data_IF_668723906346
#
_entry.id   IF_668723906346
#
_cell.length_a   1.000
_cell.length_b   1.000
_cell.length_c   1.000
_cell.angle_alpha   90.00
_cell.angle_beta   90.00
_cell.angle_gamma   90.00
#
_symmetry.space_group_name_H-M   'P 1'
#
loop_
_entity.id
_entity.type
_entity.pdbx_description
1 polymer ?
#
# COMPACT_ATOMS: atom_id res chain seq x y z
N UNK A 1 -13.23 44.71 41.29
CA UNK A 1 -14.13 42.96 41.15
C UNK A 1 -13.86 42.41 39.93
N UNK A 2 -12.98 41.07 40.50
CA UNK A 2 -11.61 40.67 38.98
C UNK A 2 -12.46 39.28 38.85
N UNK A 3 -13.13 38.98 37.37
CA UNK A 3 -13.61 37.94 37.27
C UNK A 3 -12.85 36.27 36.89
N UNK A 4 -12.46 35.79 37.19
CA UNK A 4 -11.66 34.63 37.21
C UNK A 4 -12.22 33.51 36.19
N UNK A 5 -11.64 33.32 34.85
CA UNK A 5 -12.23 32.66 33.97
C UNK A 5 -12.42 30.87 34.39
N UNK A 6 -13.67 30.30 34.19
CA UNK A 6 -13.98 29.35 34.37
C UNK A 6 -12.72 27.65 33.40
N UNK A 7 -11.66 27.24 34.05
CA UNK A 7 -11.75 26.69 32.75
C UNK A 7 -12.24 25.21 32.49
N UNK A 8 -12.82 25.07 31.36
CA UNK A 8 -13.17 23.62 30.89
C UNK A 8 -12.35 22.79 31.05
N UNK A 9 -12.80 21.60 31.69
CA UNK A 9 -12.20 20.48 31.76
C UNK A 9 -12.84 19.24 30.86
N UNK A 10 -12.57 19.07 29.47
CA UNK A 10 -12.77 18.73 28.52
C UNK A 10 -12.12 16.70 29.37
N UNK A 11 -13.87 16.15 29.58
CA UNK A 11 -13.48 14.90 29.84
C UNK A 11 -13.46 14.10 28.39
N UNK A 12 -12.07 13.36 28.57
CA UNK A 12 -11.63 12.22 27.87
C UNK A 12 -12.84 11.44 28.12
N UNK A 13 -13.41 10.92 26.35
CA UNK A 13 -14.33 9.40 26.56
C UNK A 13 -13.49 8.26 27.17
N UNK A 14 -13.91 7.43 27.97
CA UNK A 14 -13.60 6.17 27.90
C UNK A 14 -12.34 5.49 26.88
N UNK A 15 -11.70 4.80 26.63
CA UNK A 15 -11.14 4.32 25.55
C UNK A 15 -12.14 3.13 25.86
N UNK A 16 -12.33 2.50 24.66
CA UNK A 16 -13.09 1.69 24.23
C UNK A 16 -12.19 -0.05 24.49
N UNK A 17 -12.79 -0.67 25.26
CA UNK A 17 -12.45 -2.17 25.34
C UNK A 17 -12.06 -2.71 23.94
N UNK A 18 -10.74 -3.45 24.38
CA UNK A 18 -10.06 -4.36 23.45
C UNK A 18 -11.12 -5.54 23.18
N UNK A 19 -11.25 -5.28 21.61
CA UNK A 19 -12.29 -6.70 21.11
C UNK A 19 -11.63 -7.42 21.22
N UNK A 20 -12.41 -8.38 21.58
CA UNK A 20 -11.91 -9.75 21.80
C UNK A 20 -11.40 -10.47 20.46
N UNK A 21 -10.08 -11.07 20.16
CA UNK A 21 -9.67 -11.83 19.61
C UNK A 21 -10.37 -12.55 19.01
N UNK A 22 -11.07 -12.60 17.89
CA UNK A 22 -12.01 -13.49 17.20
C UNK A 22 -11.60 -14.97 16.74
N UNK A 23 -11.81 -16.22 17.10
CA UNK A 23 -11.60 -17.41 17.07
C UNK A 23 -10.71 -17.35 15.34
N UNK A 24 -9.20 -17.89 15.50
CA UNK A 24 -8.66 -18.52 14.20
C UNK A 24 -9.54 -18.66 13.29
N UNK A 25 -9.71 -17.87 11.83
CA UNK A 25 -9.89 -17.93 10.70
C UNK A 25 -9.49 -19.62 10.38
N UNK A 26 -9.95 -20.29 9.64
CA UNK A 26 -9.25 -21.57 9.16
C UNK A 26 -7.94 -21.25 8.50
N UNK A 27 -6.88 -21.52 8.61
CA UNK A 27 -5.94 -21.22 8.31
C UNK A 27 -5.42 -21.82 6.49
N UNK A 28 -5.67 -20.94 5.55
CA UNK A 28 -5.71 -20.78 4.80
C UNK A 28 -4.31 -19.91 4.44
N UNK A 29 -3.40 -20.37 3.41
CA UNK A 29 -2.04 -19.73 2.84
C UNK A 29 -2.64 -18.65 2.78
N UNK A 30 -1.29 -17.14 2.78
CA UNK A 30 -1.04 -16.13 2.67
C UNK A 30 -1.51 -15.81 1.40
N UNK A 31 -1.41 -16.46 0.48
CA UNK A 31 -1.43 -16.50 -1.17
C UNK A 31 -3.07 -16.81 -1.53
N UNK A 32 -3.77 -17.40 -0.94
CA UNK A 32 -5.48 -17.97 -0.85
C UNK A 32 -6.08 -16.87 -1.54
N UNK A 33 -6.87 -16.40 -2.45
CA UNK A 33 -7.52 -15.41 -2.94
C UNK A 33 -9.28 -16.59 -2.62
N UNK A 34 -9.65 -15.54 -1.93
CA UNK A 34 -11.30 -15.72 -1.41
C UNK A 34 -12.47 -15.03 -1.85
N UNK A 35 -13.55 -15.12 -1.39
CA UNK A 35 -14.97 -14.50 -1.94
C UNK A 35 -14.53 -13.12 -0.75
N UNK A 36 -14.50 -11.71 -0.74
CA UNK A 36 -14.38 -11.27 0.27
C UNK A 36 -16.23 -10.61 0.71
N UNK A 37 -15.66 -11.01 2.51
CA UNK A 37 -17.04 -10.66 3.39
C UNK A 37 -17.74 -9.55 2.72
N UNK A 38 -18.67 -9.18 1.86
CA UNK A 38 -19.89 -8.14 2.06
C UNK A 38 -20.60 -7.61 2.26
N UNK A 39 -20.91 -6.59 3.08
CA UNK A 39 -22.46 -6.47 3.87
C UNK A 39 -23.87 -6.48 3.10
N UNK A 40 -24.49 -6.73 3.82
CA UNK A 40 -26.33 -6.95 3.22
C UNK A 40 -26.56 -5.71 2.15
N UNK A 41 -25.90 -4.45 2.27
CA UNK A 41 -26.43 -3.85 0.97
C UNK A 41 -25.73 -3.89 -0.43
N UNK A 42 -24.93 -4.89 -0.20
CA UNK A 42 -24.48 -5.18 -1.54
C UNK A 42 -24.59 -6.69 -1.69
N UNK A 43 -26.18 -7.12 -1.33
CA UNK A 43 -25.99 -8.61 -1.71
C UNK A 43 -26.13 -8.72 -3.30
N UNK A 44 -25.78 -9.34 -3.82
CA UNK A 44 -25.99 -9.67 -5.19
C UNK A 44 -24.74 -9.28 -6.06
N UNK A 45 -23.73 -8.62 -5.53
CA UNK A 45 -22.57 -8.65 -6.18
C UNK A 45 -21.37 -9.34 -5.97
N UNK A 46 -20.07 -9.25 -6.04
CA UNK A 46 -19.10 -9.96 -5.92
C UNK A 46 -17.86 -9.34 -5.80
N UNK A 47 -16.49 -9.51 -5.18
CA UNK A 47 -15.70 -9.74 -5.40
C UNK A 47 -14.23 -10.81 -5.01
N UNK A 48 -13.43 -10.71 -5.16
CA UNK A 48 -11.95 -11.41 -4.37
C UNK A 48 -11.60 -10.73 -3.31
N UNK A 49 -10.90 -11.30 -2.65
CA UNK A 49 -9.68 -10.60 -1.77
C UNK A 49 -9.04 -11.93 -1.00
N UNK A 50 -7.74 -11.59 -0.52
CA UNK A 50 -6.55 -12.01 0.38
C UNK A 50 -5.87 -10.70 1.29
N UNK A 51 -5.14 -11.26 2.21
CA UNK A 51 -4.13 -10.85 2.99
C UNK A 51 -3.27 -9.92 2.21
N UNK A 52 -3.25 -8.26 2.72
CA UNK A 52 -2.54 -7.53 1.48
C UNK A 52 -3.72 -6.06 0.96
N UNK A 53 -4.83 -7.18 0.34
CA UNK A 53 -5.78 -6.49 -0.44
C UNK A 53 -6.78 -5.60 0.79
N UNK A 54 -6.55 -4.06 0.29
CA UNK A 54 -7.37 -3.35 1.10
C UNK A 54 -9.04 -3.61 1.35
N UNK A 55 -9.12 -3.63 2.60
CA UNK A 55 -10.67 -4.32 3.58
C UNK A 55 -10.53 -5.51 3.33
N UNK A 56 -9.35 -6.38 3.43
CA UNK A 56 -9.21 -7.86 3.98
C UNK A 56 -10.20 -7.85 5.35
N UNK A 57 -10.74 -8.95 5.55
CA UNK A 57 -11.62 -9.96 4.79
C UNK A 57 -12.83 -9.63 4.01
N UNK A 58 -12.99 -8.79 4.34
CA UNK A 58 -14.08 -7.94 3.37
C UNK A 58 -13.66 -6.80 2.37
N UNK A 59 -14.23 -6.02 1.81
CA UNK A 59 -14.13 -5.08 0.79
C UNK A 59 -13.74 -3.50 2.06
N UNK A 60 -13.51 -2.31 1.47
CA UNK A 60 -12.95 -1.23 1.70
C UNK A 60 -14.59 -0.43 1.69
N UNK A 61 -14.55 0.59 3.19
CA UNK A 61 -16.08 0.44 3.43
C UNK A 61 -15.88 1.96 2.36
N UNK A 62 -15.49 2.66 1.68
CA UNK A 62 -15.42 3.65 0.96
C UNK A 62 -15.62 2.91 -0.37
N UNK A 63 -15.15 1.81 -1.05
CA UNK A 63 -15.52 0.88 -2.12
C UNK A 63 -16.95 0.31 -1.70
N UNK A 64 -17.42 0.00 -0.93
CA UNK A 64 -18.69 -0.80 -0.56
C UNK A 64 -19.94 0.63 -1.02
N UNK A 65 -19.67 1.70 -0.20
CA UNK A 65 -20.39 2.88 -0.21
C UNK A 65 -20.63 3.41 -2.05
N UNK A 66 -19.40 3.10 -2.32
CA UNK A 66 -19.34 3.67 -3.93
C UNK A 66 -19.65 2.56 -5.00
N UNK A 67 -19.37 1.40 -5.31
CA UNK A 67 -20.65 0.39 -5.63
C UNK A 67 -21.77 0.45 -5.20
N UNK A 68 -22.36 0.51 -3.90
CA UNK A 68 -24.22 1.28 -3.77
C UNK A 68 -24.69 2.15 -4.80
N UNK A 69 -23.80 3.42 -4.25
CA UNK A 69 -23.93 4.38 -5.10
C UNK A 69 -23.97 4.43 -7.03
N UNK A 70 -23.34 4.10 -7.66
CA UNK A 70 -23.19 3.51 -8.84
C UNK A 70 -23.86 2.82 -9.22
N UNK A 71 -24.34 1.05 -8.54
CA UNK A 71 -25.76 0.79 -8.48
C UNK A 71 -27.28 1.68 -8.39
N UNK A 72 -26.91 2.48 -7.24
CA UNK A 72 -28.43 3.07 -7.78
C UNK A 72 -28.65 4.11 -8.72
N UNK A 73 -27.48 4.84 -9.23
CA UNK A 73 -27.04 5.99 -10.20
C UNK A 73 -27.73 4.96 -11.33
N UNK A 74 -27.95 3.79 -11.42
CA UNK A 74 -27.61 2.75 -12.68
C UNK A 74 -26.47 2.94 -13.69
N UNK A 75 -25.22 3.26 -13.35
CA UNK A 75 -24.13 3.41 -14.20
C UNK A 75 -24.22 1.81 -14.93
N UNK A 76 -23.57 1.87 -15.99
CA UNK A 76 -23.32 1.33 -17.07
C UNK A 76 -22.71 1.23 -18.26
N UNK A 77 -22.04 0.00 -19.24
CA UNK A 77 -20.77 0.25 -20.17
C UNK A 77 -19.66 0.43 -19.64
N UNK A 78 -18.62 0.72 -19.99
CA UNK A 78 -17.24 1.16 -19.53
C UNK A 78 -16.51 1.95 -18.30
N UNK A 79 -16.40 1.31 -17.26
CA UNK A 79 -16.19 1.93 -16.08
C UNK A 79 -14.78 2.24 -15.99
N UNK A 80 -13.64 3.22 -16.12
CA UNK A 80 -12.33 3.05 -15.46
C UNK A 80 -12.61 2.65 -14.09
N UNK A 81 -11.76 1.93 -13.39
CA UNK A 81 -11.93 2.13 -11.76
C UNK A 81 -10.06 2.25 -11.54
N UNK A 82 -9.79 3.22 -10.91
CA UNK A 82 -7.99 3.90 -10.77
C UNK A 82 -7.93 3.05 -9.03
N UNK A 83 -8.43 1.97 -8.57
CA UNK A 83 -8.29 1.58 -7.06
C UNK A 83 -9.48 0.45 -7.16
N UNK A 84 -8.84 -0.83 -7.83
CA UNK A 84 -9.42 -1.34 -8.36
C UNK A 84 -9.89 -2.28 -7.15
N UNK A 85 -9.02 -2.83 -6.24
CA UNK A 85 -9.00 -3.83 -5.00
C UNK A 85 -9.57 -5.08 -5.70
N UNK A 86 -10.33 -5.70 -5.28
CA UNK A 86 -10.79 -7.25 -5.72
C UNK A 86 -11.50 -7.20 -6.36
N UNK A 87 -11.95 -6.36 -7.47
CA UNK A 87 -12.98 -5.71 -8.35
C UNK A 87 -14.61 -5.80 -8.28
N UNK A 88 -15.04 -4.86 -7.55
CA UNK A 88 -16.18 -5.05 -6.82
C UNK A 88 -17.31 -4.32 -7.96
N UNK A 89 -16.60 -3.15 -8.61
CA UNK A 89 -17.11 -2.85 -9.33
C UNK A 89 -17.38 -3.45 -10.63
N UNK A 90 -17.11 -4.77 -11.15
CA UNK A 90 -16.94 -5.36 -12.35
C UNK A 90 -18.14 -6.57 -12.19
N UNK A 91 -18.64 -6.60 -10.80
CA UNK A 91 -19.64 -7.05 -10.53
C UNK A 91 -20.87 -6.31 -10.05
N UNK A 92 -21.36 -4.80 -10.73
CA UNK A 92 -22.52 -4.39 -11.03
C UNK A 92 -22.91 -4.60 -12.44
N UNK A 93 -24.15 -4.60 -12.77
CA UNK A 93 -25.05 -4.52 -13.81
C UNK A 93 -24.45 -4.04 -14.93
N UNK A 94 -24.39 -4.79 -15.97
CA UNK A 94 -24.34 -3.72 -17.29
C UNK A 94 -23.01 -2.81 -16.81
N UNK A 95 -21.64 -2.93 -16.65
CA UNK A 95 -20.75 -2.45 -15.95
C UNK A 95 -19.74 -3.20 -16.90
N UNK A 96 -18.96 -2.82 -17.57
CA UNK A 96 -17.63 -3.25 -18.51
C UNK A 96 -16.63 -3.16 -17.78
N UNK A 97 -15.77 -3.76 -16.51
CA UNK A 97 -14.33 -2.74 -15.82
C UNK A 97 -13.68 -2.76 -16.34
N UNK A 98 -12.47 -1.40 -16.69
CA UNK A 98 -11.42 -1.42 -17.09
C UNK A 98 -10.77 -1.30 -15.67
N UNK A 99 -9.96 -2.40 -15.24
CA UNK A 99 -9.56 -2.17 -13.73
C UNK A 99 -7.91 -2.02 -14.04
N UNK A 100 -7.72 -0.88 -12.96
CA UNK A 100 -6.32 -0.38 -12.79
C UNK A 100 -6.30 -0.48 -11.10
N UNK A 101 -4.85 -1.44 -11.00
CA UNK A 101 -4.47 -1.29 -9.54
C UNK A 101 -2.95 -1.36 -9.22
N UNK A 102 -2.81 -0.90 -8.51
CA UNK A 102 -1.19 -0.39 -8.08
C UNK A 102 -0.43 -1.46 -6.79
N UNK A 103 -1.60 -1.96 -6.06
CA UNK A 103 -1.35 -3.46 -5.09
C UNK A 103 -0.86 -4.75 -5.79
N UNK A 104 -0.34 -5.10 -5.39
CA UNK A 104 0.23 -6.81 -5.90
C UNK A 104 -0.39 -7.61 -5.77
N UNK A 105 -1.01 -7.41 -4.18
CA UNK A 105 -2.03 -8.74 -3.67
C UNK A 105 -3.58 -8.56 -4.65
N UNK A 106 -3.38 -7.20 -4.84
CA UNK A 106 -4.95 -6.99 -5.36
C UNK A 106 -5.06 -7.44 -6.53
N UNK A 107 -3.85 -7.26 -7.17
CA UNK A 107 -3.76 -7.57 -8.67
C UNK A 107 -3.81 -9.17 -9.09
N UNK A 108 -3.16 -9.97 -7.89
CA UNK A 108 -3.61 -11.35 -8.00
C UNK A 108 -5.11 -11.56 -7.76
N UNK A 109 -5.82 -10.94 -6.70
CA UNK A 109 -6.91 -10.89 -6.68
C UNK A 109 -8.32 -10.92 -7.74
N UNK A 110 -7.64 -9.77 -8.60
CA UNK A 110 -8.07 -9.41 -9.65
C UNK A 110 -8.03 -10.40 -11.15
N UNK A 111 -7.04 -10.96 -10.88
CA UNK A 111 -6.45 -12.20 -12.00
C UNK A 111 -7.42 -13.48 -11.70
N UNK A 112 -7.73 -13.71 -10.45
CA UNK A 112 -8.02 -15.00 -9.72
C UNK A 112 -9.82 -14.81 -10.35
N UNK A 113 -10.25 -13.59 -10.09
CA UNK A 113 -11.45 -13.20 -10.38
C UNK A 113 -11.90 -13.13 -12.09
N UNK A 114 -10.69 -13.76 -12.99
CA UNK A 114 -10.92 -13.28 -14.60
C UNK A 114 -10.80 -11.74 -15.20
N UNK A 115 -10.24 -11.09 -14.41
CA UNK A 115 -10.19 -9.39 -14.59
C UNK A 115 -8.89 -8.79 -14.73
N UNK A 116 -8.88 -8.31 -16.42
CA UNK A 116 -7.69 -7.95 -16.50
C UNK A 116 -7.43 -6.82 -16.18
N UNK A 117 -6.49 -6.60 -14.97
CA UNK A 117 -6.00 -5.47 -14.63
C UNK A 117 -4.87 -4.71 -15.44
N UNK A 118 -4.63 -3.51 -15.39
CA UNK A 118 -3.70 -2.98 -15.69
C UNK A 118 -2.67 -2.23 -14.63
N UNK A 119 -1.34 -2.79 -14.15
CA UNK A 119 -0.67 -2.12 -13.39
C UNK A 119 -0.33 -1.09 -13.10
N UNK A 120 -0.89 0.33 -12.26
CA UNK A 120 -0.55 1.58 -12.85
C UNK A 120 -1.01 2.43 -11.07
N UNK A 121 0.12 3.32 -11.18
CA UNK A 121 -0.58 4.08 -10.01
C UNK A 121 -0.16 5.57 -10.43
N UNK A 122 -1.04 6.83 -9.44
CA UNK A 122 -0.98 7.95 -9.99
C UNK A 122 0.16 8.87 -10.63
N UNK A 123 -0.35 9.19 -11.80
CA UNK A 123 0.97 9.47 -12.78
C UNK A 123 1.45 8.81 -14.16
N UNK A 124 0.83 7.97 -14.06
CA UNK A 124 0.66 7.21 -15.87
C UNK A 124 -0.08 7.19 -16.51
N UNK A 125 0.54 7.59 -17.52
CA UNK A 125 -0.38 7.25 -18.97
C UNK A 125 -1.15 6.29 -19.88
N UNK A 126 -2.40 6.15 -18.97
CA UNK A 126 -3.69 4.91 -19.52
C UNK A 126 -4.11 5.18 -20.85
N UNK A 127 -3.40 5.75 -21.72
CA UNK A 127 -4.03 5.95 -23.21
C UNK A 127 -3.35 5.07 -23.97
N UNK A 128 -1.97 4.54 -23.67
CA UNK A 128 -1.57 3.46 -24.58
C UNK A 128 -2.25 2.04 -24.48
N UNK A 129 -2.77 1.94 -23.32
CA UNK A 129 -3.70 0.92 -22.67
C UNK A 129 -5.02 1.48 -23.15
N UNK A 130 -5.63 2.35 -23.31
CA UNK A 130 -7.14 2.63 -23.56
C UNK A 130 -7.25 3.72 -24.48
N UNK A 131 -6.67 3.68 -25.50
CA UNK A 131 -7.39 4.82 -26.65
C UNK A 131 -8.10 5.85 -26.28
N UNK A 132 -9.12 5.21 -26.16
CA UNK A 132 -10.68 5.31 -26.02
C UNK A 132 -10.77 5.41 -24.62
N UNK A 133 -11.05 6.33 -23.40
CA UNK A 133 -11.61 6.47 -22.52
C UNK A 133 -12.64 6.46 -22.26
N UNK A 134 -13.40 5.57 -21.10
CA UNK A 134 -14.42 5.34 -20.78
C UNK A 134 -14.76 6.75 -20.13
N UNK A 135 -16.19 7.04 -20.04
CA UNK A 135 -17.06 8.38 -19.58
C UNK A 135 -17.13 8.53 -18.70
N UNK A 136 -17.25 7.10 -17.77
CA UNK A 136 -17.22 6.90 -16.17
C UNK A 136 -16.02 6.57 -15.46
N UNK A 137 -15.33 7.36 -14.67
CA UNK A 137 -14.43 6.58 -14.23
C UNK A 137 -14.76 6.70 -12.06
N UNK A 138 -14.12 5.97 -11.62
CA UNK A 138 -14.25 5.53 -10.59
C UNK A 138 -12.70 5.70 -9.44
N UNK A 139 -13.02 6.27 -8.63
CA UNK A 139 -12.06 6.58 -7.30
C UNK A 139 -11.99 6.42 -6.06
N UNK A 140 -11.54 5.65 -5.59
CA UNK A 140 -11.14 5.38 -3.79
C UNK A 140 -9.97 6.18 -3.23
N UNK A 141 -10.24 7.35 -2.79
CA UNK A 141 -9.07 7.99 -2.50
C UNK A 141 -8.51 7.27 -1.07
N UNK A 142 -7.17 7.20 -1.05
CA UNK A 142 -6.39 6.88 -0.28
C UNK A 142 -6.02 7.90 0.48
N UNK A 143 -6.47 8.40 1.39
CA UNK A 143 -6.16 9.40 2.58
C UNK A 143 -4.95 9.50 3.79
N UNK A 144 -4.89 7.78 3.70
CA UNK A 144 -4.41 7.06 4.76
C UNK A 144 -2.76 7.17 3.96
N UNK A 145 -2.17 7.34 3.12
CA UNK A 145 -1.30 7.07 2.18
C UNK A 145 -0.14 8.80 2.51
N UNK A 146 -1.59 9.83 2.73
CA UNK A 146 -1.11 11.27 2.84
C UNK A 146 -1.72 11.86 1.83
N UNK A 147 -1.40 13.16 2.21
CA UNK A 147 -1.82 14.53 1.74
C UNK A 147 -1.27 14.47 -0.24
N UNK A 148 0.07 14.68 -0.45
CA UNK A 148 0.35 14.30 -1.39
C UNK A 148 0.06 13.16 -2.83
N UNK A 149 0.03 11.89 -1.96
CA UNK A 149 -0.78 11.03 -2.95
C UNK A 149 -2.32 11.21 -3.14
N UNK A 150 -2.69 11.48 -2.52
CA UNK A 150 -4.68 11.76 -2.07
C UNK A 150 -4.60 13.17 -3.25
N UNK A 151 -3.65 13.83 -3.35
CA UNK A 151 -4.01 14.90 -4.79
C UNK A 151 -3.25 14.43 -5.94
N UNK A 152 -2.26 13.80 -5.87
CA UNK A 152 -1.73 12.91 -7.18
C UNK A 152 -2.88 12.26 -7.48
N UNK A 153 -3.86 11.27 -6.88
CA UNK A 153 -4.72 10.57 -7.14
C UNK A 153 -5.83 11.65 -8.27
N UNK A 154 -6.43 12.53 -7.49
CA UNK A 154 -7.15 13.69 -7.95
C UNK A 154 -6.75 14.45 -8.91
N UNK A 155 -5.33 14.54 -9.39
CA UNK A 155 -5.05 14.99 -10.91
C UNK A 155 -5.43 13.80 -11.87
N UNK A 156 -4.83 12.96 -11.56
CA UNK A 156 -4.62 11.63 -12.01
C UNK A 156 -6.16 11.15 -12.68
N UNK A 157 -7.19 11.05 -11.53
CA UNK A 157 -8.59 11.12 -12.34
C UNK A 157 -8.96 12.13 -12.83
N UNK A 158 -8.20 13.34 -12.90
CA UNK A 158 -8.80 14.89 -13.73
C UNK A 158 -7.98 13.88 -15.52
N UNK A 159 -7.10 13.42 -15.14
CA UNK A 159 -6.25 13.07 -16.71
C UNK A 159 -7.13 12.10 -17.15
N UNK A 160 -7.75 11.44 -16.27
CA UNK A 160 -8.24 10.10 -17.25
C UNK A 160 -9.79 10.50 -17.43
N UNK A 161 -10.28 11.15 -16.43
CA UNK A 161 -11.36 11.58 -16.88
C UNK A 161 -11.90 12.68 -18.36
N UNK A 162 -12.70 11.72 -19.62
CA UNK A 162 -12.69 12.84 -20.66
C UNK A 162 -13.62 14.05 -20.22
N UNK A 163 -13.85 15.05 -20.75
CA UNK A 163 -14.00 15.87 -21.05
C UNK A 163 -15.64 15.66 -21.22
N UNK A 164 -16.49 16.24 -20.53
CA UNK A 164 -17.96 15.73 -20.16
C UNK A 164 -18.37 14.34 -19.76
N UNK A 165 -16.87 14.17 -19.51
CA UNK A 165 -17.11 12.49 -18.58
C UNK A 165 -17.55 12.70 -16.66
N UNK A 166 -17.58 11.51 -16.33
CA UNK A 166 -18.15 11.88 -15.13
C UNK A 166 -17.05 10.65 -14.05
N UNK A 167 -16.91 11.62 -13.11
CA UNK A 167 -15.80 11.00 -11.91
C UNK A 167 -16.66 10.58 -10.77
N UNK A 168 -16.52 9.48 -9.97
CA UNK A 168 -17.29 8.70 -8.75
C UNK A 168 -16.32 8.99 -7.51
N UNK A 169 -15.88 9.78 -7.05
CA UNK A 169 -14.66 9.95 -5.98
C UNK A 169 -15.81 9.73 -4.65
N UNK A 170 -14.75 8.39 -4.06
CA UNK A 170 -15.01 8.04 -2.83
C UNK A 170 -13.97 8.00 -1.31
N UNK A 171 -14.16 8.18 -0.32
CA UNK A 171 -13.45 8.07 0.48
C UNK A 171 -13.81 8.64 1.69
N UNK A 172 -12.90 8.41 2.80
CA UNK A 172 -13.23 8.56 4.50
C UNK A 172 -13.24 10.04 5.08
N UNK A 173 -14.38 10.53 5.35
CA UNK A 173 -14.48 12.12 6.11
C UNK A 173 -13.15 12.22 7.11
N UNK A 174 -12.53 11.19 7.89
CA UNK A 174 -11.62 11.19 8.99
C UNK A 174 -10.55 11.52 8.31
N UNK A 175 -10.57 10.82 7.03
CA UNK A 175 -8.48 10.62 6.36
C UNK A 175 -8.85 12.06 4.98
N UNK A 176 -9.76 13.12 5.62
CA UNK A 176 -9.22 14.55 4.86
C UNK A 176 -10.14 14.62 3.30
N UNK A 177 -11.22 13.58 3.36
CA UNK A 177 -11.79 13.62 1.74
C UNK A 177 -12.72 14.71 1.61
N UNK A 178 -13.00 15.69 2.71
CA UNK A 178 -14.12 17.08 2.15
C UNK A 178 -12.44 17.92 1.56
N UNK A 179 -11.25 17.93 1.93
CA UNK A 179 -10.19 18.66 1.62
C UNK A 179 -9.92 17.84 -0.23
N UNK A 180 -10.13 16.88 -0.09
CA UNK A 180 -9.89 16.45 -1.70
C UNK A 180 -10.83 16.87 -2.35
N UNK A 181 -12.01 16.59 -2.05
CA UNK A 181 -13.55 16.52 -2.86
C UNK A 181 -13.53 18.16 -3.05
N UNK A 182 -13.45 18.84 -2.23
CA UNK A 182 -12.65 20.38 -2.99
C UNK A 182 -11.70 21.20 -3.98
N UNK A 183 -10.68 19.98 -3.68
CA UNK A 183 -9.54 19.74 -4.74
C UNK A 183 -9.92 19.47 -6.40
N UNK A 184 -10.82 18.45 -5.92
CA UNK A 184 -11.65 18.16 -7.19
C UNK A 184 -11.93 18.61 -7.76
N UNK A 185 -13.37 19.33 -7.35
CA UNK A 185 -14.00 20.02 -7.60
C UNK A 185 -13.79 21.32 -8.00
N UNK A 186 -12.54 21.62 -7.63
CA UNK A 186 -11.87 23.14 -8.53
C UNK A 186 -11.66 22.58 -9.43
N UNK A 187 -10.82 21.67 -10.01
CA UNK A 187 -10.11 21.03 -11.09
C UNK A 187 -11.21 20.42 -12.31
N UNK A 188 -12.67 20.05 -11.84
CA UNK A 188 -13.29 19.38 -12.65
C UNK A 188 -14.71 20.25 -13.13
N UNK A 189 -14.36 21.63 -12.28
CA UNK A 189 -15.41 22.87 -11.99
C UNK A 189 -16.95 22.33 -11.46
N UNK A 190 -16.74 21.02 -11.23
CA UNK A 190 -18.40 20.89 -10.45
C UNK A 190 -18.49 19.77 -9.26
N UNK A 191 -18.82 19.71 -8.15
CA UNK A 191 -18.99 18.25 -7.92
C UNK A 191 -19.78 18.17 -6.42
N UNK A 192 -20.64 17.51 -6.05
CA UNK A 192 -21.56 17.48 -5.18
C UNK A 192 -21.10 15.94 -4.59
N UNK A 193 -21.16 15.94 -3.03
CA UNK A 193 -21.27 14.52 -2.06
C UNK A 193 -22.84 14.54 -2.01
N UNK A 194 -22.97 13.40 -2.84
CA UNK A 194 -24.32 12.71 -3.85
C UNK A 194 -24.46 11.07 -2.66
N UNK A 195 -23.59 10.68 -1.72
CA UNK A 195 -24.06 10.25 -0.90
C UNK A 195 -23.01 9.75 0.26
N UNK A 196 -23.45 9.32 1.80
CA UNK A 196 -22.87 9.15 3.16
C UNK A 196 -23.22 8.22 3.41
N UNK A 197 -22.45 7.11 4.08
CA UNK A 197 -22.53 6.20 5.25
C UNK A 197 -21.63 6.12 6.70
N UNK A 198 -21.92 6.69 7.67
CA UNK A 198 -20.99 6.60 8.61
C UNK A 198 -19.93 7.64 8.36
N UNK A 199 -18.89 7.29 8.39
CA UNK A 199 -17.50 8.58 7.75
C UNK A 199 -17.42 8.31 6.27
N UNK A 200 -18.03 7.47 5.15
CA UNK A 200 -17.81 7.65 4.02
C UNK A 200 -17.99 8.39 3.42
N UNK A 201 -17.79 9.11 2.20
CA UNK A 201 -18.12 9.58 1.44
C UNK A 201 -18.34 9.69 0.02
N UNK A 202 -19.28 9.28 -0.93
CA UNK A 202 -19.03 9.90 -2.19
C UNK A 202 -19.60 10.81 -2.93
N UNK A 203 -18.82 11.55 -3.71
CA UNK A 203 -18.58 12.47 -4.45
C UNK A 203 -19.21 12.44 -6.41
N UNK A 204 -20.07 13.09 -6.96
CA UNK A 204 -20.25 13.21 -7.97
C UNK A 204 -19.64 14.00 -8.98
N UNK A 205 -18.55 13.90 -10.39
CA UNK A 205 -18.39 15.16 -10.87
C UNK A 205 -18.52 15.05 -11.94
N UNK A 206 -18.59 16.02 -13.08
CA UNK A 206 -18.84 16.10 -14.63
C UNK A 206 -17.50 17.43 -15.36
N UNK A 207 -16.48 16.19 -15.76
CA UNK A 207 -15.22 17.20 -16.01
C UNK A 207 -15.50 18.57 -17.21
N UNK A 208 -15.57 19.58 -16.84
CA UNK A 208 -15.14 20.50 -17.29
C UNK A 208 -14.08 20.20 -18.22
N UNK A 209 -13.84 21.16 -19.61
CA UNK A 209 -12.72 21.43 -20.45
C UNK A 209 -11.63 22.38 -18.97
N UNK A 210 -10.58 22.07 -19.54
CA UNK A 210 -9.70 22.91 -18.49
C UNK A 210 -8.16 21.88 -18.58
N UNK A 211 -6.86 22.56 -17.93
CA UNK A 211 -6.11 22.08 -17.57
C UNK A 211 -5.56 21.16 -16.44
N UNK A 212 -5.43 19.80 -16.54
CA UNK A 212 -4.98 19.04 -15.59
C UNK A 212 -4.42 19.05 -14.41
N UNK A 213 -4.88 19.67 -13.28
CA UNK A 213 -3.65 19.87 -11.94
C UNK A 213 -2.42 19.13 -11.96
N UNK A 214 -1.45 20.14 -11.47
CA UNK A 214 0.03 19.43 -11.34
C UNK A 214 -0.13 18.41 -10.49
N UNK A 215 0.59 17.35 -10.62
CA UNK A 215 1.17 16.36 -10.11
C UNK A 215 2.46 16.81 -8.52
N UNK A 216 1.97 16.19 -7.48
CA UNK A 216 3.03 16.93 -6.22
C UNK A 216 4.11 15.99 -6.88
N UNK A 217 5.57 16.99 -6.70
CA UNK A 217 7.29 16.38 -6.79
C UNK A 217 6.88 15.50 -6.04
N UNK A 218 8.15 14.52 -6.61
CA UNK A 218 8.87 13.94 -5.44
C UNK A 218 9.60 14.62 -4.37
N UNK A 219 9.28 13.60 -2.92
CA UNK A 219 10.35 14.39 -1.90
C UNK A 219 11.13 13.40 -1.70
N UNK A 220 12.15 13.65 -0.61
CA UNK A 220 13.70 12.85 -0.69
C UNK A 220 13.92 13.72 0.56
N UNK A 221 15.38 12.33 0.85
CA UNK A 221 16.39 13.18 1.96
C UNK A 221 17.63 12.69 2.07
N UNK A 222 18.88 12.92 2.42
CA UNK A 222 19.95 12.55 2.32
C UNK A 222 20.70 11.40 3.42
N UNK A 223 20.68 10.22 3.67
CA UNK A 223 21.21 9.25 4.90
C UNK A 223 22.73 8.62 4.46
N UNK A 224 23.61 8.65 5.45
CA UNK A 224 24.92 8.28 4.83
C UNK A 224 26.00 8.15 3.14
N UNK A 225 24.97 9.70 2.69
CA UNK A 225 25.67 10.14 1.41
C UNK A 225 24.72 8.83 0.29
N UNK A 226 23.78 8.60 0.51
CA UNK A 226 22.55 8.03 -0.38
C UNK A 226 21.92 8.70 -0.48
N UNK A 227 21.53 8.91 -1.62
CA UNK A 227 19.89 10.18 -1.96
C UNK A 227 18.81 9.33 -2.20
N UNK A 228 17.97 9.66 -1.24
CA UNK A 228 16.66 8.79 -1.13
C UNK A 228 15.23 9.64 -2.15
N UNK A 229 15.02 8.65 -2.93
CA UNK A 229 13.74 9.36 -3.86
C UNK A 229 12.12 8.94 -3.12
N UNK A 230 11.67 9.23 -2.67
CA UNK A 230 10.67 9.57 -1.95
C UNK A 230 9.04 9.97 -2.69
N UNK A 231 8.43 8.80 -3.90
CA UNK A 231 7.43 8.94 -4.32
C UNK A 231 6.38 9.40 -3.25
N UNK A 232 4.56 10.02 -4.07
CA UNK A 232 4.20 10.48 -3.07
C UNK A 232 3.28 9.00 -2.41
N UNK A 233 3.09 9.09 -1.25
CA UNK A 233 2.13 7.80 -0.56
C UNK A 233 3.44 6.46 -0.82
N UNK A 234 4.51 6.80 -0.81
CA UNK A 234 5.66 5.88 -0.71
C UNK A 234 5.91 5.75 0.72
N UNK A 235 6.25 4.62 2.00
CA UNK A 235 5.98 4.91 3.35
C UNK A 235 7.38 5.45 3.27
N UNK A 236 7.46 6.64 4.65
CA UNK A 236 9.10 7.43 4.33
C UNK A 236 9.47 7.92 3.38
N UNK A 237 8.63 8.33 2.23
CA UNK A 237 8.81 9.19 1.44
C UNK A 237 10.41 10.66 1.52
N UNK A 238 9.47 11.70 2.37
CA UNK A 238 10.00 12.67 3.09
C UNK A 238 11.18 12.74 4.03
N UNK A 239 11.40 11.41 4.90
CA UNK A 239 12.45 11.59 5.77
C UNK A 239 12.86 10.07 6.37
N UNK A 240 13.77 9.75 7.01
CA UNK A 240 13.98 8.17 7.26
C UNK A 240 13.29 7.70 8.70
N UNK A 241 12.84 6.38 8.12
CA UNK A 241 12.30 5.87 9.46
C UNK A 241 13.05 5.18 9.95
N UNK A 242 12.57 5.71 11.57
CA UNK A 242 13.61 4.85 13.03
C UNK A 242 13.74 3.65 12.99
N UNK A 243 13.26 2.90 12.48
CA UNK A 243 13.10 1.69 12.46
C UNK A 243 14.25 1.24 11.31
N UNK A 244 14.10 1.99 10.17
CA UNK A 244 15.49 1.48 9.16
C UNK A 244 16.76 2.15 9.27
N UNK A 245 16.98 3.02 10.22
CA UNK A 245 17.84 3.58 10.64
C UNK A 245 18.57 3.06 11.43
N UNK A 246 17.98 2.21 12.97
CA UNK A 246 18.39 1.64 13.82
C UNK A 246 18.72 -0.04 13.03
N UNK A 247 18.22 -0.57 12.16
CA UNK A 247 18.68 -1.88 11.37
C UNK A 247 19.97 -1.40 10.59
N UNK A 248 20.06 0.02 10.06
CA UNK A 248 21.31 -0.03 9.18
C UNK A 248 22.42 0.34 10.52
N UNK A 249 22.03 1.03 11.48
CA UNK A 249 23.40 1.55 12.46
C UNK A 249 23.52 -0.06 13.11
N UNK A 250 22.78 -1.13 13.95
CA UNK A 250 23.03 -2.59 14.28
C UNK A 250 24.07 -3.18 13.27
N UNK A 251 23.42 -2.87 11.57
CA UNK A 251 24.64 -3.58 10.33
C UNK A 251 26.09 -3.05 10.75
N UNK A 252 25.92 -1.78 11.45
CA UNK A 252 27.37 -0.94 10.91
C UNK A 252 28.45 -1.07 9.56
N UNK A 253 29.24 -1.58 9.80
CA UNK A 253 30.48 -2.02 9.07
C UNK A 253 30.08 -3.01 7.86
N UNK A 254 28.99 -3.70 8.11
CA UNK A 254 28.48 -5.19 7.24
C UNK A 254 28.75 -4.87 5.82
N UNK A 255 29.63 -5.76 4.96
CA UNK A 255 29.80 -5.89 3.76
C UNK A 255 29.09 -7.03 3.14
N UNK A 256 28.82 -7.08 1.71
CA UNK A 256 28.09 -7.85 1.12
C UNK A 256 28.73 -8.66 -0.09
N UNK A 257 30.05 -7.69 -0.11
CA UNK A 257 30.95 -8.33 -1.61
C UNK A 257 30.60 -9.92 -2.11
N UNK A 258 29.85 -9.76 -3.17
CA UNK A 258 30.01 -11.34 -3.50
C UNK A 258 28.37 -12.07 -3.00
N UNK A 259 27.52 -11.45 -2.53
CA UNK A 259 26.51 -12.13 -1.82
C UNK A 259 25.20 -11.45 -2.42
N UNK A 260 24.19 -12.39 -2.56
CA UNK A 260 23.34 -12.03 -3.13
C UNK A 260 22.34 -11.49 -1.77
N UNK A 261 21.46 -10.29 -2.14
CA UNK A 261 21.17 -9.82 -0.98
C UNK A 261 19.84 -9.41 -1.39
N UNK A 262 18.40 -9.85 -1.04
CA UNK A 262 16.99 -9.35 -1.00
C UNK A 262 16.74 -8.37 0.12
N UNK A 263 16.50 -6.91 -0.05
CA UNK A 263 15.37 -5.93 0.09
C UNK A 263 13.65 -6.65 0.23
N UNK A 264 13.18 -7.10 0.96
CA UNK A 264 11.87 -7.44 1.00
C UNK A 264 10.65 -6.82 1.43
N UNK A 265 10.12 -6.18 0.82
CA UNK A 265 9.74 -4.70 1.06
C UNK A 265 9.87 -3.59 1.78
N UNK A 266 10.56 -2.92 -0.12
CA UNK A 266 11.93 -2.26 -0.44
C UNK A 266 11.41 -0.88 -0.01
N UNK A 267 10.02 -0.45 -0.07
CA UNK A 267 9.71 1.03 0.22
C UNK A 267 10.22 1.70 -0.71
N UNK A 268 11.19 3.22 -0.08
CA UNK A 268 11.75 3.44 -1.14
C UNK A 268 13.27 2.86 -1.62
N UNK A 269 13.28 2.03 -1.01
CA UNK A 269 14.46 1.62 -1.75
C UNK A 269 15.70 1.98 -1.02
N UNK A 270 15.53 2.30 0.40
CA UNK A 270 16.83 2.76 1.20
C UNK A 270 17.99 2.04 1.95
N UNK A 271 17.40 0.50 2.37
CA UNK A 271 17.92 -0.75 2.70
C UNK A 271 18.90 -1.56 1.76
N UNK A 272 17.92 -1.65 0.40
CA UNK A 272 18.52 -1.96 -0.69
C UNK A 272 19.47 -1.69 -1.27
N UNK A 273 19.44 0.03 -1.43
CA UNK A 273 21.00 0.92 -2.02
C UNK A 273 21.96 1.26 -1.21
N UNK A 274 21.87 0.92 0.35
CA UNK A 274 22.66 0.82 1.57
C UNK A 274 23.53 -0.56 1.00
N UNK A 275 22.30 -1.85 0.87
CA UNK A 275 23.27 -3.21 0.86
C UNK A 275 24.45 -3.13 -0.78
N UNK A 276 23.56 -2.41 -1.54
CA UNK A 276 24.29 -2.33 -3.30
C UNK A 276 25.91 -1.54 -3.14
N UNK A 277 25.45 -0.14 -2.15
CA UNK A 277 26.77 0.09 -1.78
C UNK A 277 27.89 -0.24 -1.21
N UNK A 278 27.23 -1.44 -0.30
CA UNK A 278 28.01 -2.26 0.32
C UNK A 278 28.74 -3.56 -0.54
N UNK A 279 28.39 -3.70 -1.73
CA UNK A 279 29.47 -4.53 -2.76
C UNK A 279 27.89 -5.50 -2.68
N UNK A 280 26.87 -5.31 -2.27
CA UNK A 280 25.48 -6.38 -2.56
C UNK A 280 25.54 -6.54 -3.85
N UNK A 281 24.86 -7.71 -4.61
CA UNK A 281 24.26 -8.14 -5.89
C UNK A 281 22.69 -8.17 -5.30
N UNK A 282 22.06 -6.74 -5.18
CA UNK A 282 20.68 -6.80 -4.88
C UNK A 282 19.63 -6.42 -5.52
N UNK A 283 18.70 -7.51 -5.36
CA UNK A 283 17.50 -7.59 -5.47
C UNK A 283 16.43 -6.80 -3.99
N UNK A 284 15.59 -6.15 -5.02
CA UNK A 284 13.92 -5.15 -4.15
C UNK A 284 12.93 -5.78 -4.57
N UNK A 285 12.22 -5.96 -3.29
CA UNK A 285 10.92 -6.42 -3.80
C UNK A 285 9.66 -5.40 -3.14
N UNK A 286 8.65 -4.96 -3.90
CA UNK A 286 7.26 -4.35 -3.06
C UNK A 286 6.19 -4.77 -3.79
N UNK A 287 5.15 -4.85 -2.43
CA UNK A 287 3.95 -4.93 -3.20
C UNK A 287 3.24 -3.72 -3.88
N UNK A 288 3.55 -2.81 -3.48
CA UNK A 288 3.37 -1.54 -4.16
C UNK A 288 4.03 -0.70 -5.02
N UNK A 289 3.80 -0.98 -6.27
CA UNK A 289 4.30 -0.33 -7.33
C UNK A 289 4.31 1.16 -7.66
N UNK A 290 3.85 1.88 -6.31
CA UNK A 290 4.55 3.36 -6.29
C UNK A 290 6.20 2.87 -5.28
N UNK A 291 6.13 2.19 -4.16
CA UNK A 291 7.09 1.79 -3.70
C UNK A 291 8.43 1.07 -4.86
N UNK A 292 8.14 0.18 -5.76
CA UNK A 292 9.28 0.10 -6.74
C UNK A 292 9.84 0.82 -7.92
N UNK A 293 8.75 1.90 -7.88
CA UNK A 293 9.52 3.50 -8.98
C UNK A 293 9.91 4.07 -7.90
N UNK A 294 9.93 4.42 -6.62
CA UNK A 294 10.49 4.86 -6.06
C UNK A 294 11.82 4.42 -5.47
N UNK A 295 11.96 2.66 -4.88
CA UNK A 295 13.33 2.34 -5.36
C UNK A 295 13.86 2.32 -6.56
N UNK A 296 13.49 2.70 -7.39
CA UNK A 296 14.29 2.07 -8.82
C UNK A 296 14.76 3.69 -8.98
N UNK A 297 13.97 4.71 -8.68
CA UNK A 297 14.64 6.59 -8.72
C UNK A 297 15.67 6.28 -7.65
N UNK A 298 15.40 5.64 -6.68
CA UNK A 298 16.53 5.98 -5.48
C UNK A 298 17.56 4.96 -6.21
N UNK A 299 18.09 3.85 -6.26
CA UNK A 299 18.91 3.02 -6.98
C UNK A 299 19.68 4.27 -8.10
N UNK A 300 19.02 4.77 -8.91
CA UNK A 300 19.36 4.97 -10.08
C UNK A 300 19.87 6.40 -9.99
N UNK A 301 19.22 6.86 -8.61
CA UNK A 301 20.03 8.64 -7.60
C UNK A 301 21.10 8.74 -7.89
N UNK A 302 21.92 7.33 -7.17
CA UNK A 302 22.97 7.08 -6.51
C UNK A 302 24.05 6.25 -7.57
N UNK A 303 23.96 5.99 -8.88
CA UNK A 303 24.34 4.96 -9.62
C UNK A 303 24.76 4.08 -9.63
N UNK A 304 23.84 3.25 -8.85
CA UNK A 304 24.16 1.65 -8.13
C UNK A 304 23.18 1.19 -8.73
N UNK A 305 24.08 -0.49 -9.03
CA UNK A 305 22.99 -1.37 -9.76
C UNK A 305 22.26 -2.29 -8.87
N UNK A 306 21.37 -2.81 -9.55
CA UNK A 306 19.96 -3.51 -8.36
C UNK A 306 18.87 -3.58 -9.24
N UNK A 307 18.18 -4.77 -9.28
CA UNK A 307 16.50 -5.26 -9.63
C UNK A 307 15.64 -4.88 -9.19
N UNK A 308 14.95 -4.37 -9.31
CA UNK A 308 13.61 -4.23 -8.28
C UNK A 308 12.50 -4.63 -8.81
N UNK A 309 11.75 -5.48 -8.05
CA UNK A 309 10.50 -6.03 -8.56
C UNK A 309 9.17 -5.64 -8.00
N UNK A 310 8.11 -5.99 -8.77
CA UNK A 310 6.96 -5.22 -8.01
C UNK A 310 6.11 -7.23 -7.41
N UNK A 311 5.48 -7.33 -6.48
CA UNK A 311 5.90 -8.77 -6.06
C UNK A 311 5.20 -8.84 -4.78
N UNK A 312 4.15 -9.19 -4.78
CA UNK A 312 3.32 -10.19 -3.70
C UNK A 312 4.09 -10.71 -2.62
N UNK A 313 4.58 -10.07 -1.52
CA UNK A 313 6.30 -10.86 -0.90
C UNK A 313 6.91 -11.32 -1.81
N UNK A 314 6.97 -12.50 -2.26
CA UNK A 314 8.32 -13.14 -3.23
C UNK A 314 7.93 -13.81 -4.01
N UNK A 315 6.17 -13.15 -4.40
CA UNK A 315 5.72 -14.21 -5.36
C UNK A 315 6.29 -13.73 -6.92
N UNK A 316 7.29 -13.07 -7.11
CA UNK A 316 7.61 -12.62 -8.16
C UNK A 316 8.95 -12.73 -8.41
N UNK A 317 9.43 -13.67 -7.10
CA UNK A 317 11.09 -14.13 -7.16
C UNK A 317 11.36 -15.56 -7.71
N UNK A 318 10.53 -16.24 -8.54
CA UNK A 318 10.63 -17.49 -8.90
C UNK A 318 11.03 -18.42 -7.44
N UNK A 319 12.11 -19.46 -8.30
CA UNK A 319 12.84 -20.25 -7.57
C UNK A 319 14.28 -19.92 -6.90
N UNK A 320 14.53 -18.20 -7.32
CA UNK A 320 15.43 -17.47 -6.34
C UNK A 320 16.24 -17.52 -5.07
N UNK A 321 17.28 -18.04 -4.88
CA UNK A 321 17.51 -17.84 -3.37
C UNK A 321 18.70 -16.62 -3.31
N UNK A 322 19.01 -16.02 -1.68
CA UNK A 322 19.88 -15.01 -1.47
C UNK A 322 20.98 -15.97 -0.51
N UNK A 323 21.97 -15.02 -0.16
CA UNK A 323 22.84 -15.14 0.96
C UNK A 323 22.37 -14.15 2.05
N UNK A 324 21.35 -13.15 1.95
CA UNK A 324 20.97 -12.35 2.88
C UNK A 324 19.75 -11.71 2.25
N UNK A 325 18.78 -11.91 3.80
CA UNK A 325 17.44 -10.86 3.41
C UNK A 325 17.18 -10.26 4.71
N UNK A 326 17.09 -8.68 4.11
CA UNK A 326 16.91 -7.62 4.86
C UNK A 326 15.45 -7.20 4.61
N UNK A 327 14.97 -7.36 5.98
CA UNK A 327 13.74 -6.45 5.90
C UNK A 327 13.56 -5.48 6.63
N UNK A 328 12.13 -4.88 7.10
CA UNK A 328 11.41 -4.04 7.89
C UNK A 328 9.88 -3.73 7.17
N UNK A 329 9.37 -4.65 7.70
CA UNK A 329 8.12 -5.43 7.64
C UNK A 329 7.27 -4.34 7.87
N UNK A 330 5.65 -4.47 6.80
CA UNK A 330 4.72 -3.39 7.37
C UNK A 330 4.13 -4.26 8.84
N UNK A 331 3.66 -2.77 9.40
CA UNK A 331 2.86 -3.22 10.62
C UNK A 331 1.74 -1.60 10.89
N UNK A 332 1.65 -1.43 10.05
CA UNK A 332 0.49 -0.36 9.65
C UNK A 332 -1.13 -0.67 9.61
N UNK A 333 -1.48 -1.91 9.44
CA UNK A 333 -2.38 -2.49 8.89
C UNK A 333 -3.76 -2.72 10.34
N UNK A 334 -4.57 -2.83 10.61
CA UNK A 334 -5.20 -3.44 11.34
C UNK A 334 -4.62 -4.54 12.23
N UNK A 335 -4.68 -4.47 14.14
CA UNK A 335 -3.79 -5.66 14.95
C UNK A 335 -3.76 -6.90 14.11
N UNK A 336 -4.91 -7.53 13.58
CA UNK A 336 -5.19 -9.02 13.53
C UNK A 336 -3.78 -9.22 12.23
N UNK A 337 -4.40 -8.46 11.09
CA UNK A 337 -3.78 -8.83 9.65
C UNK A 337 -2.26 -8.48 9.59
N UNK A 338 -2.12 -7.35 10.69
CA UNK A 338 -0.73 -6.75 10.29
C UNK A 338 0.47 -8.31 10.95
N UNK A 339 -0.13 -8.97 11.88
CA UNK A 339 0.93 -10.48 12.26
C UNK A 339 0.81 -11.39 11.24
N UNK A 340 -0.59 -11.53 10.46
CA UNK A 340 0.17 -12.48 9.16
C UNK A 340 0.59 -12.44 7.85
N UNK A 341 0.61 -10.70 7.70
CA UNK A 341 1.65 -10.57 6.65
C UNK A 341 2.82 -10.68 7.36
N UNK A 342 3.59 -9.90 8.25
CA UNK A 342 4.41 -9.95 9.29
C UNK A 342 5.61 -11.30 8.98
N UNK A 343 4.02 -12.29 9.84
CA UNK A 343 4.52 -14.06 9.18
C UNK A 343 4.74 -14.02 7.98
N UNK A 344 4.20 -13.50 6.91
CA UNK A 344 4.26 -14.48 5.32
C UNK A 344 6.10 -13.76 5.49
N UNK A 345 6.22 -12.53 5.66
CA UNK A 345 7.90 -11.99 5.28
C UNK A 345 8.52 -12.72 6.23
N UNK A 346 8.54 -13.03 7.31
CA UNK A 346 9.14 -14.50 7.57
C UNK A 346 9.45 -15.77 6.97
N UNK A 347 8.63 -16.10 6.48
CA UNK A 347 8.32 -17.69 5.90
C UNK A 347 9.15 -17.65 4.54
N UNK A 348 8.65 -16.01 4.08
CA UNK A 348 8.99 -15.83 2.83
C UNK A 348 10.52 -15.75 2.78
N UNK A 349 11.19 -14.95 3.83
CA UNK A 349 12.80 -15.02 3.83
C UNK A 349 13.28 -16.47 3.89
N UNK A 350 12.43 -17.56 4.72
CA UNK A 350 12.83 -18.99 4.85
C UNK A 350 13.17 -19.39 3.59
N UNK A 351 12.20 -19.44 2.61
CA UNK A 351 11.96 -19.76 1.68
C UNK A 351 13.54 -19.35 0.66
N UNK A 352 13.56 -18.08 0.58
CA UNK A 352 14.35 -17.89 -0.17
C UNK A 352 16.01 -17.69 0.45
N UNK A 353 16.19 -17.91 1.43
CA UNK A 353 18.18 -18.21 1.81
C UNK A 353 18.09 -19.52 1.55
N UNK A 354 19.21 -19.41 1.50
CA UNK A 354 19.87 -20.87 1.00
C UNK A 354 20.56 -21.10 2.45
N UNK A 355 20.60 -22.21 2.64
CA UNK A 355 21.51 -23.14 4.09
C UNK A 355 22.92 -22.47 4.64
N UNK A 356 22.49 -21.07 5.59
CA UNK A 356 24.22 -20.20 5.94
C UNK A 356 23.54 -19.10 5.67
N UNK A 357 22.45 -18.67 4.74
CA UNK A 357 22.07 -17.52 4.77
C UNK A 357 21.16 -16.84 5.72
N UNK A 358 21.46 -15.14 6.31
CA UNK A 358 20.97 -15.15 7.22
C UNK A 358 20.03 -13.82 6.81
N UNK A 359 18.79 -13.96 7.79
CA UNK A 359 17.81 -13.05 7.72
C UNK A 359 18.20 -11.64 8.59
N UNK A 360 17.82 -10.33 8.43
CA UNK A 360 18.13 -9.21 9.14
C UNK A 360 16.78 -8.51 9.33
N UNK A 361 16.18 -8.67 10.08
CA UNK A 361 14.82 -7.99 10.51
C UNK A 361 14.97 -6.84 11.22
N UNK A 362 13.78 -5.55 11.50
CA UNK A 362 13.74 -4.40 12.09
C UNK A 362 12.41 -4.55 12.72
N UNK A 363 11.77 -4.62 13.92
CA UNK A 363 10.19 -4.94 14.22
C UNK A 363 10.10 -3.87 15.52
N UNK A 364 8.79 -3.18 15.67
CA UNK A 364 9.11 -2.79 16.98
C UNK A 364 8.88 -3.80 18.06
N UNK A 365 9.15 -2.95 19.12
CA UNK A 365 9.33 -4.37 20.25
C UNK A 365 8.50 -5.07 21.30
N UNK A 366 7.13 -4.72 21.32
CA UNK A 366 6.38 -5.71 21.02
C UNK A 366 5.88 -6.59 20.70
N UNK A 367 6.54 -6.63 19.01
CA UNK A 367 6.36 -7.76 18.29
C UNK A 367 6.60 -9.15 18.60
N UNK A 368 6.09 -10.48 18.73
CA UNK A 368 6.87 -11.63 19.02
C UNK A 368 7.29 -12.02 17.31
N UNK A 369 7.59 -11.72 17.30
CA UNK A 369 8.63 -12.30 15.80
C UNK A 369 9.64 -13.41 16.19
N UNK A 370 10.21 -13.43 17.14
CA UNK A 370 10.87 -14.10 17.77
C UNK A 370 10.94 -15.84 17.35
N UNK A 371 9.70 -15.98 17.76
CA UNK A 371 9.13 -17.07 17.67
C UNK A 371 8.88 -17.67 16.24
N UNK A 372 8.31 -16.78 15.36
CA UNK A 372 8.65 -16.90 13.88
C UNK A 372 9.94 -17.66 13.35
N UNK A 373 10.54 -16.74 13.59
CA UNK A 373 12.29 -16.23 12.73
C UNK A 373 12.83 -18.20 13.80
N UNK A 374 12.29 -17.87 15.01
CA UNK A 374 13.20 -19.28 15.53
C UNK A 374 12.63 -20.75 14.50
N UNK A 375 12.14 -20.36 13.94
CA UNK A 375 11.77 -21.90 12.88
C UNK A 375 12.72 -22.40 11.96
N UNK A 376 13.48 -20.68 11.10
CA UNK A 376 14.64 -20.59 10.67
C UNK A 376 16.06 -21.17 11.58
N UNK A 377 16.28 -21.03 12.97
CA UNK A 377 17.49 -21.08 13.29
C UNK A 377 17.68 -20.36 14.91
N UNK A 378 18.73 -20.42 15.70
CA UNK A 378 18.57 -19.56 16.40
C UNK A 378 18.50 -18.15 16.71
N UNK A 379 17.65 -17.28 16.75
CA UNK A 379 17.66 -15.74 16.69
C UNK A 379 18.32 -15.16 17.68
N UNK A 380 18.98 -14.40 17.14
CA UNK A 380 19.59 -13.35 18.30
C UNK A 380 19.19 -11.58 17.87
N UNK A 381 19.46 -11.13 18.97
CA UNK A 381 18.89 -9.99 18.93
C UNK A 381 20.11 -8.70 19.03
N UNK A 382 20.53 -8.55 17.95
CA UNK A 382 21.27 -7.16 17.39
C UNK A 382 21.80 -6.34 18.60
N UNK A 383 20.17 -4.89 18.23
CA UNK A 383 20.10 -3.82 18.69
C UNK A 383 19.16 -3.99 19.32
N UNK A 384 18.54 -3.24 20.35
CA UNK A 384 17.52 -2.86 20.64
C UNK A 384 17.63 -1.46 21.21
N UNK A 385 16.32 -0.16 21.07
CA UNK A 385 16.02 1.20 21.21
C UNK A 385 15.19 1.94 20.25
N UNK A 386 14.72 2.73 20.74
CA UNK A 386 13.45 3.88 20.32
C UNK A 386 12.21 3.15 20.29
N UNK A 387 11.78 2.36 20.95
CA UNK A 387 10.99 1.14 21.02
C UNK A 387 11.34 -0.03 19.71
N UNK A 388 11.96 -0.28 19.36
CA UNK A 388 12.70 -1.32 17.72
C UNK A 388 13.53 -2.36 18.41
N UNK A 389 13.14 -3.26 17.87
CA UNK A 389 14.32 -4.48 18.08
C UNK A 389 15.30 -4.52 16.39
N UNK A 390 16.53 -4.96 16.83
CA UNK A 390 16.94 -5.83 15.05
C UNK A 390 17.19 -7.23 15.52
N UNK A 391 16.43 -7.95 14.90
CA UNK A 391 16.75 -9.27 14.97
C UNK A 391 17.53 -9.95 13.59
N UNK A 392 18.43 -11.00 14.30
CA UNK A 392 19.20 -11.93 13.12
C UNK A 392 18.80 -13.24 12.93
N UNK A 393 18.73 -14.22 12.31
CA UNK A 393 18.86 -15.56 12.45
C UNK A 393 19.54 -16.32 11.19
N UNK A 394 20.23 -16.70 11.32
CA UNK A 394 20.92 -17.26 9.92
C UNK A 394 20.25 -19.13 10.07
N UNK A 395 19.52 -19.62 8.71
CA UNK A 395 19.04 -20.12 8.13
C UNK A 395 19.66 -21.40 8.36
N UNK A 396 19.61 -22.77 9.84
CA UNK A 396 19.80 -23.71 9.46
C UNK A 396 20.08 -24.96 7.87
N UNK A 397 21.28 -25.43 7.73
CA UNK A 397 21.30 -26.61 6.83
C UNK A 397 19.91 -27.73 7.05
#
# INVERSE_FOLDING_TARGET
>A
MTRKPKSKVRLSRPARPPAEVSPQAEAGSYFDVRPAALPPRLDGLRALTKPGVRGFPGVDDAQALLAQTMRRDRVRGDVLDLAAGGGLLGSLPGVTLRAVEGAAPALAALREAGIDAHPAVPGDNLREQWPERPRTVALVLAGDRGNAYALAQVAWAHACTPPGGTLYLAGDRDKGYDRYVRAAGNAFGSGETIARDGGMRVARMVRRPGPTPAFPDPEGYELEGLRVVGLPGVFSAARPDKATVLLLEALGDVQFTGQRVLDLGCGTGLIGAWAARRGGAVTLVDGDLQSVRSAQATLAANGLPGEVLHSDVDAALGERTFDVVLTNPPFHVGRGVVLDVAREFIAAAGRRLVPGGTLYLVANEPLPYEAAMGTLGPVRELRREGGFKVLAVTRAG
#
